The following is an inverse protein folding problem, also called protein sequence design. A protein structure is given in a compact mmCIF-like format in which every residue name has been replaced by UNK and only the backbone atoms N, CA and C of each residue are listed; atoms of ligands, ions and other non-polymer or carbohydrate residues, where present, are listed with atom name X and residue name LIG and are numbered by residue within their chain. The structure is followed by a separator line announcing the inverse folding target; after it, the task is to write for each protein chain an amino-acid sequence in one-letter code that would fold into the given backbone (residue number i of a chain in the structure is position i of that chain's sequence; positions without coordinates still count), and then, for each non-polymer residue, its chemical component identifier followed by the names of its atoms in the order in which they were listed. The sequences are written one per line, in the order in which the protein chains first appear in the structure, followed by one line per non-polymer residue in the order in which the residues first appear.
data_IF_988491648966
#
_entry.id   IF_988491648966
#
_cell.length_a   1.000
_cell.length_b   1.000
_cell.length_c   1.000
_cell.angle_alpha   90.00
_cell.angle_beta   90.00
_cell.angle_gamma   90.00
#
_symmetry.space_group_name_H-M   'P 1'
#
loop_
_entity.id
_entity.type
_entity.pdbx_description
1 polymer ?
#
# COMPACT_ATOMS: atom_id res chain seq x y z
N UNK A 1 -9.51 3.43 -12.21
CA UNK A 1 -8.90 2.14 -11.68
C UNK A 1 -10.25 1.23 -11.41
N UNK A 2 -9.79 -0.48 -11.17
CA UNK A 2 -10.87 -1.00 -10.93
C UNK A 2 -11.28 -1.11 -9.10
N UNK A 3 -11.61 -1.17 -8.48
CA UNK A 3 -12.55 -1.72 -7.36
C UNK A 3 -13.38 -2.77 -7.08
N UNK A 4 -12.99 -3.49 -6.88
CA UNK A 4 -13.46 -5.00 -5.84
C UNK A 4 -14.21 -5.04 -4.35
N UNK A 5 -15.48 -5.46 -4.11
CA UNK A 5 -15.98 -5.34 -2.92
C UNK A 5 -16.49 -6.58 -3.01
N UNK A 6 -15.96 -7.73 -2.22
CA UNK A 6 -16.30 -8.93 -1.74
C UNK A 6 -16.74 -9.41 -0.46
N UNK A 7 -18.25 -9.98 -0.42
CA UNK A 7 -18.92 -10.12 0.92
C UNK A 7 -18.46 -9.64 2.44
N UNK A 8 -18.41 -8.30 1.97
CA UNK A 8 -18.33 -7.26 3.69
C UNK A 8 -19.05 -6.64 4.00
N UNK A 9 -19.68 -6.31 5.17
CA UNK A 9 -20.67 -5.12 5.73
C UNK A 9 -19.76 -3.60 5.53
N UNK A 10 -20.00 -2.37 4.92
CA UNK A 10 -19.58 -1.61 5.15
C UNK A 10 -17.76 -1.04 4.82
N UNK A 11 -17.69 -2.19 3.55
CA UNK A 11 -16.34 -1.75 3.06
C UNK A 11 -16.08 -0.25 2.54
N UNK A 12 -14.89 0.48 2.19
CA UNK A 12 -15.35 1.58 1.94
C UNK A 12 -13.84 1.60 0.86
N UNK A 13 -14.08 1.55 -0.47
CA UNK A 13 -13.18 1.64 -1.55
C UNK A 13 -12.86 2.64 -2.12
N UNK A 14 -11.68 3.74 -2.29
CA UNK A 14 -11.46 4.95 -2.78
C UNK A 14 -10.71 5.11 -3.78
N UNK A 15 -10.91 4.82 -4.94
CA UNK A 15 -9.56 5.24 -5.99
C UNK A 15 -9.81 6.99 -6.41
N UNK A 16 -8.84 7.62 -6.58
CA UNK A 16 -8.55 8.79 -6.96
C UNK A 16 -7.16 8.73 -7.93
N UNK A 17 -7.19 9.72 -8.93
CA UNK A 17 -6.60 9.67 -10.26
C UNK A 17 -5.83 10.61 -10.89
N UNK A 18 -4.91 11.54 -10.67
CA UNK A 18 -4.89 12.64 -11.73
C UNK A 18 -3.85 12.56 -12.35
N UNK A 19 -3.97 12.82 -13.74
CA UNK A 19 -3.07 12.91 -14.62
C UNK A 19 -3.35 11.38 -16.26
N UNK A 20 -2.35 11.10 -16.51
CA UNK A 20 -2.58 9.88 -17.53
C UNK A 20 -1.58 9.19 -17.07
N UNK A 21 -2.56 7.43 -17.71
CA UNK A 21 -2.17 6.04 -17.48
C UNK A 21 -1.86 5.80 -16.48
N UNK A 22 -2.57 6.17 -15.15
CA UNK A 22 -2.27 5.74 -13.92
C UNK A 22 -3.31 4.55 -13.66
N UNK A 23 -3.55 3.51 -12.69
CA UNK A 23 -3.84 2.16 -12.53
C UNK A 23 -3.81 1.85 -11.08
N UNK A 24 -5.29 1.83 -10.37
CA UNK A 24 -5.33 1.98 -9.63
C UNK A 24 -6.09 0.34 -9.12
N UNK A 25 -5.65 -0.70 -8.62
CA UNK A 25 -6.57 -1.54 -7.95
C UNK A 25 -6.70 -1.96 -6.55
N UNK A 26 -8.13 -1.82 -6.12
CA UNK A 26 -8.70 -2.18 -4.64
C UNK A 26 -9.50 -3.30 -4.46
N UNK A 27 -8.77 -4.12 -3.84
CA UNK A 27 -9.69 -5.63 -3.49
C UNK A 27 -10.20 -5.60 -1.97
N UNK A 28 -10.92 -5.94 -1.54
CA UNK A 28 -11.49 -6.22 0.04
C UNK A 28 -11.83 -7.83 -0.27
N UNK A 29 -11.39 -8.88 0.63
CA UNK A 29 -12.28 -9.92 1.02
C UNK A 29 -12.48 -10.32 1.97
N UNK A 30 -13.99 -10.85 2.41
CA UNK A 30 -14.01 -11.53 3.66
C UNK A 30 -13.29 -10.28 4.87
N UNK A 31 -14.32 -9.44 5.14
CA UNK A 31 -14.43 -8.61 6.29
C UNK A 31 -15.11 -7.78 6.20
N UNK A 32 -15.80 -7.06 7.27
CA UNK A 32 -16.40 -5.88 7.99
C UNK A 32 -15.15 -4.69 7.77
N UNK A 33 -15.92 -3.26 7.71
CA UNK A 33 -15.49 -2.03 7.64
C UNK A 33 -14.03 -1.84 7.54
N UNK A 34 -13.50 -2.65 6.10
CA UNK A 34 -12.09 -1.66 5.39
C UNK A 34 -12.79 -1.20 4.82
N UNK A 35 -11.56 -0.29 4.50
CA UNK A 35 -10.89 1.09 4.29
C UNK A 35 -10.02 1.38 3.24
N UNK A 36 -10.16 1.11 2.31
CA UNK A 36 -8.74 0.84 0.77
C UNK A 36 -8.89 2.81 0.17
N UNK A 37 -7.86 3.13 0.35
CA UNK A 37 -7.60 4.63 -0.50
C UNK A 37 -6.14 4.47 -1.44
N UNK A 38 -6.51 5.19 -2.80
CA UNK A 38 -5.46 4.92 -3.26
C UNK A 38 -5.15 6.26 -4.36
N UNK A 39 -4.63 7.33 -4.24
CA UNK A 39 -4.66 8.74 -4.45
C UNK A 39 -3.98 8.33 -5.68
N UNK A 40 -3.57 8.86 -6.80
CA UNK A 40 -2.74 8.78 -7.68
C UNK A 40 -2.26 10.21 -8.60
N UNK A 41 -1.35 10.68 -8.57
CA UNK A 41 -0.83 12.04 -8.95
C UNK A 41 -0.31 11.95 -9.95
N UNK A 42 -0.14 12.25 -11.24
CA UNK A 42 0.65 12.52 -12.04
C UNK A 42 0.73 11.14 -13.85
N UNK A 43 1.86 10.30 -13.69
CA UNK A 43 1.59 9.57 -14.96
C UNK A 43 1.94 8.21 -14.92
N UNK A 44 1.22 7.27 -15.38
CA UNK A 44 1.31 5.82 -15.35
C UNK A 44 1.67 5.57 -14.21
N UNK A 45 1.60 5.40 -12.72
CA UNK A 45 1.34 5.03 -11.53
C UNK A 45 0.60 4.07 -11.27
N UNK A 46 0.73 2.96 -10.45
CA UNK A 46 0.16 1.73 -10.10
C UNK A 46 0.17 1.49 -9.09
N UNK A 47 -0.87 1.63 -8.31
CA UNK A 47 -1.21 1.09 -6.97
C UNK A 47 -1.94 0.34 -6.97
N UNK A 48 -1.65 -0.84 -5.92
CA UNK A 48 -2.68 -1.66 -6.09
C UNK A 48 -2.71 -2.58 -4.08
N UNK A 49 -4.07 -2.44 -3.78
CA UNK A 49 -4.20 -2.70 -2.29
C UNK A 49 -4.89 -3.59 -2.21
N UNK A 50 -4.84 -4.60 -1.70
CA UNK A 50 -5.54 -6.04 -1.72
C UNK A 50 -5.68 -6.41 0.17
N UNK A 51 -7.01 -6.06 0.71
CA UNK A 51 -7.57 -6.39 2.00
C UNK A 51 -8.00 -7.97 2.13
N UNK A 52 -7.32 -8.83 3.64
CA UNK A 52 -8.30 -9.78 3.50
C UNK A 52 -8.55 -9.74 5.07
N UNK A 53 -9.62 -10.25 5.96
CA UNK A 53 -10.10 -9.96 7.08
C UNK A 53 -10.79 -8.89 7.26
N UNK A 54 -11.08 -8.14 8.80
CA UNK A 54 -11.90 -7.08 8.39
C UNK A 54 -11.34 -5.91 9.80
N UNK A 55 -11.73 -4.87 9.85
CA UNK A 55 -11.52 -3.83 10.31
C UNK A 55 -9.99 -3.31 9.82
N UNK A 56 -9.86 -3.41 8.71
CA UNK A 56 -8.73 -3.01 8.19
C UNK A 56 -8.29 -1.73 7.40
N UNK A 57 -7.28 -0.63 7.68
CA UNK A 57 -7.30 0.38 6.67
C UNK A 57 -5.88 0.05 5.93
N UNK A 58 -5.81 1.02 4.55
CA UNK A 58 -4.87 1.11 3.32
C UNK A 58 -5.08 2.06 2.84
N UNK A 59 -3.69 2.65 2.82
CA UNK A 59 -3.66 4.01 1.85
C UNK A 59 -2.66 3.72 1.09
N UNK A 60 -2.88 4.13 -0.20
CA UNK A 60 -1.57 4.49 -1.32
C UNK A 60 -2.07 5.86 -1.66
N UNK A 61 -0.37 6.47 -1.54
CA UNK A 61 -0.52 7.80 -2.27
C UNK A 61 0.93 7.92 -3.08
N UNK A 62 0.45 8.49 -4.45
CA UNK A 62 1.67 8.10 -5.02
C UNK A 62 1.46 9.88 -5.92
N UNK A 63 2.47 10.52 -6.07
CA UNK A 63 2.84 11.35 -6.37
C UNK A 63 4.22 11.61 -7.36
N UNK A 64 4.48 11.35 -9.12
CA UNK A 64 5.43 11.59 -10.30
C UNK A 64 5.12 10.35 -11.12
N UNK A 65 5.64 9.98 -11.38
CA UNK A 65 6.12 9.26 -12.83
C UNK A 65 6.26 7.63 -12.27
N UNK A 66 5.40 7.00 -13.13
CA UNK A 66 5.85 5.28 -13.33
C UNK A 66 6.32 4.94 -12.01
N UNK A 67 5.45 5.42 -10.67
CA UNK A 67 5.28 4.72 -9.12
C UNK A 67 4.73 3.00 -8.93
N UNK A 68 5.07 2.34 -8.28
CA UNK A 68 4.30 0.93 -8.48
C UNK A 68 4.29 1.10 -6.79
N UNK A 69 3.23 1.00 -6.14
CA UNK A 69 2.80 0.45 -4.77
C UNK A 69 2.20 -1.06 -4.93
N UNK A 70 3.10 -1.69 -4.26
CA UNK A 70 1.53 -3.26 -4.46
C UNK A 70 2.05 -3.64 -2.97
N UNK A 71 0.52 -3.93 -2.57
CA UNK A 71 0.48 -3.92 -0.62
C UNK A 71 -1.07 -5.06 -0.51
N UNK A 72 -0.58 -6.12 0.54
CA UNK A 72 -1.22 -7.42 0.66
C UNK A 72 -1.69 -7.25 1.79
N UNK A 73 -2.77 -6.89 2.52
CA UNK A 73 -2.78 -7.13 4.55
C UNK A 73 -3.75 -8.19 4.55
N UNK A 74 -3.54 -8.99 5.28
CA UNK A 74 -3.89 -9.85 5.58
C UNK A 74 -4.39 -10.12 6.74
N UNK A 75 -5.30 -10.29 7.62
CA UNK A 75 -5.69 -10.43 9.00
C UNK A 75 -6.98 -8.91 9.53
N UNK A 76 -6.98 -8.85 10.40
CA UNK A 76 -8.08 -8.01 11.32
C UNK A 76 -7.21 -6.84 11.81
N UNK A 77 -7.87 -5.81 11.69
CA UNK A 77 -7.31 -4.41 12.20
C UNK A 77 -5.81 -4.09 11.90
N UNK A 78 -5.73 -4.15 11.08
CA UNK A 78 -4.26 -4.12 10.09
C UNK A 78 -4.78 -2.81 9.54
N UNK A 79 -3.23 -1.62 10.00
CA UNK A 79 -3.41 -0.18 9.00
C UNK A 79 -1.95 -0.54 8.10
N UNK A 80 -2.17 0.39 7.36
CA UNK A 80 -0.93 0.82 6.11
C UNK A 80 -1.25 2.08 5.79
N UNK A 81 -0.18 2.77 5.55
CA UNK A 81 0.13 3.69 4.85
C UNK A 81 1.23 3.94 3.79
N UNK A 82 1.08 4.36 2.46
CA UNK A 82 2.13 4.24 1.46
C UNK A 82 2.35 5.37 1.18
N UNK A 83 3.43 6.47 0.87
CA UNK A 83 3.78 7.73 0.57
C UNK A 83 5.12 7.08 -0.69
N UNK A 84 4.49 7.46 -2.01
CA UNK A 84 5.69 7.26 -2.69
C UNK A 84 5.76 8.96 -3.44
N UNK A 85 7.01 9.44 -3.31
CA UNK A 85 6.76 11.24 -4.04
C UNK A 85 8.29 11.13 -4.95
N UNK A 86 7.78 11.77 -6.13
CA UNK A 86 8.86 11.49 -6.88
C UNK A 86 8.96 10.06 -7.80
N UNK A 87 9.80 10.01 -9.19
CA UNK A 87 9.53 9.08 -10.31
C UNK A 87 10.59 7.63 -10.02
N UNK A 88 9.44 6.29 -10.87
CA UNK A 88 9.67 5.23 -10.81
C UNK A 88 10.14 4.89 -8.91
N UNK A 89 9.64 5.09 -8.06
CA UNK A 89 9.61 4.08 -6.76
C UNK A 89 8.97 3.12 -7.09
N UNK A 90 9.44 1.63 -6.42
CA UNK A 90 8.93 0.60 -6.14
C UNK A 90 8.23 0.27 -4.60
N UNK A 91 7.46 -0.28 -4.57
CA UNK A 91 7.16 -0.72 -3.13
C UNK A 91 6.40 -2.29 -3.26
N UNK A 92 7.18 -3.15 -3.12
CA UNK A 92 5.92 -4.68 -2.62
C UNK A 92 6.01 -5.08 -1.31
N UNK A 93 4.57 -5.24 -1.21
CA UNK A 93 4.38 -5.62 0.44
C UNK A 93 3.26 -6.40 0.74
N UNK A 94 3.72 -7.46 1.99
CA UNK A 94 3.06 -8.74 2.19
C UNK A 94 2.91 -8.12 3.76
N UNK A 95 1.76 -7.76 4.20
CA UNK A 95 1.59 -7.58 5.80
C UNK A 95 0.50 -8.20 6.83
N UNK A 96 1.07 -9.23 7.65
CA UNK A 96 0.03 -10.12 8.30
C UNK A 96 0.85 -9.50 9.93
N UNK A 97 -0.68 -8.81 10.92
CA UNK A 97 0.27 -8.29 12.08
C UNK A 97 -0.07 -6.96 12.62
N UNK A 98 -0.57 -6.32 12.18
CA UNK A 98 -1.30 -4.92 12.73
C UNK A 98 -0.14 -3.91 11.94
N UNK A 99 0.34 -2.48 12.09
CA UNK A 99 0.38 -1.01 11.31
C UNK A 99 1.86 -0.69 10.57
N UNK A 100 1.37 -0.30 9.34
CA UNK A 100 2.80 -0.33 8.91
C UNK A 100 3.03 0.93 8.18
N UNK A 101 3.64 1.62 7.82
CA UNK A 101 3.84 2.86 7.10
C UNK A 101 5.24 2.96 6.24
N UNK A 102 5.12 3.09 4.88
CA UNK A 102 6.21 3.15 3.83
C UNK A 102 6.41 4.54 2.84
N UNK A 103 7.35 4.85 3.58
CA UNK A 103 7.44 6.31 2.58
C UNK A 103 9.05 6.19 1.62
N UNK A 104 8.57 6.78 0.20
CA UNK A 104 10.17 6.49 -0.49
C UNK A 104 9.78 8.10 -0.89
N UNK A 105 10.80 8.92 -1.04
CA UNK A 105 11.36 10.62 -1.61
C UNK A 105 12.44 10.31 -2.60
N UNK A 106 12.11 10.53 -3.96
CA UNK A 106 13.28 10.44 -4.90
C UNK A 106 13.15 9.72 -5.98
N UNK A 107 14.08 9.43 -6.56
CA UNK A 107 13.90 8.65 -8.17
C UNK A 107 14.58 7.05 -7.61
N UNK A 108 13.72 6.33 -8.42
CA UNK A 108 14.11 4.92 -8.14
C UNK A 108 14.09 4.11 -6.93
N UNK A 109 13.80 4.44 -6.10
CA UNK A 109 13.86 3.80 -4.39
C UNK A 109 12.78 2.39 -4.73
N UNK A 110 13.71 1.08 -4.18
CA UNK A 110 12.81 0.16 -4.09
C UNK A 110 12.80 -0.43 -2.78
N UNK A 111 11.87 -0.56 -2.11
CA UNK A 111 11.27 -1.31 -1.03
C UNK A 111 10.21 -2.84 -1.16
N UNK A 112 11.26 -3.23 -0.55
CA UNK A 112 10.81 -4.82 -0.25
C UNK A 112 10.29 -4.71 1.07
N UNK A 113 8.93 -5.36 1.33
CA UNK A 113 8.49 -5.11 2.92
C UNK A 113 7.51 -7.00 3.02
N UNK A 114 8.05 -7.67 4.41
CA UNK A 114 7.39 -8.20 4.65
C UNK A 114 7.44 -8.66 5.81
N UNK A 115 6.06 -8.73 6.45
CA UNK A 115 5.78 -8.39 8.30
C UNK A 115 4.65 -9.68 8.06
N UNK A 116 5.74 -10.06 9.46
CA UNK A 116 4.51 -11.73 9.89
C UNK A 116 5.25 -11.16 11.43
N UNK A 117 3.81 -10.77 12.49
CA UNK A 117 3.56 -11.39 13.77
C UNK A 117 2.80 -10.22 14.25
N UNK A 118 2.58 -10.58 15.68
CA UNK A 118 1.52 -9.85 16.11
C UNK A 118 2.07 -8.34 16.85
N UNK A 119 2.16 -7.47 16.83
CA UNK A 119 2.68 -5.34 17.35
C UNK A 119 3.71 -5.31 16.62
N UNK A 120 4.12 -5.30 15.43
CA UNK A 120 5.01 -4.69 14.68
C UNK A 120 4.12 -3.47 14.25
N UNK A 121 5.22 -2.25 14.50
CA UNK A 121 4.91 -1.01 13.81
C UNK A 121 6.27 -0.72 13.07
N UNK A 122 6.43 -0.75 11.50
CA UNK A 122 7.03 -0.98 10.95
C UNK A 122 7.26 0.79 10.08
N UNK A 123 7.96 1.52 10.61
CA UNK A 123 8.21 2.84 9.76
C UNK A 123 9.40 2.93 9.20
N UNK A 124 9.06 2.75 8.02
CA UNK A 124 10.46 3.46 7.24
C UNK A 124 10.31 4.17 6.21
N UNK A 125 11.42 4.88 6.09
CA UNK A 125 11.40 6.19 4.95
C UNK A 125 12.45 5.86 4.94
N UNK A 126 12.65 5.98 2.89
CA UNK A 126 13.87 6.04 2.07
C UNK A 126 13.68 7.63 0.91
N UNK A 127 14.85 8.44 1.29
CA UNK A 127 14.82 9.32 0.97
C UNK A 127 16.45 9.68 -0.56
N UNK A 128 16.20 9.49 -1.13
CA UNK A 128 17.05 9.70 -2.50
C UNK A 128 17.30 8.96 -3.43
N UNK A 129 18.02 8.93 -4.06
CA UNK A 129 17.90 7.79 -5.32
C UNK A 129 18.43 6.50 -5.68
N UNK A 130 17.64 5.60 -6.18
CA UNK A 130 18.31 4.50 -6.10
C UNK A 130 18.27 3.58 -4.93
N UNK A 131 17.93 4.12 -3.94
CA UNK A 131 17.50 3.33 -2.05
C UNK A 131 17.08 1.87 -2.37
N UNK A 132 17.89 0.94 -1.81
CA UNK A 132 16.78 -0.09 -2.15
C UNK A 132 17.13 -0.66 -0.49
N UNK A 133 15.51 -0.96 0.38
CA UNK A 133 15.46 -1.77 1.52
C UNK A 133 14.92 -2.84 1.56
N UNK A 134 15.11 -3.50 2.40
CA UNK A 134 14.48 -5.02 2.08
C UNK A 134 14.20 -5.04 3.85
N UNK A 135 12.64 -4.75 4.37
CA UNK A 135 12.69 -5.71 5.81
C UNK A 135 11.93 -6.32 5.68
N UNK A 136 12.43 -7.42 6.34
CA UNK A 136 11.42 -8.60 6.81
C UNK A 136 11.47 -8.92 8.71
N UNK A 137 10.15 -8.73 9.24
CA UNK A 137 9.73 -8.74 10.28
C UNK A 137 8.88 -10.24 10.21
N UNK A 138 9.27 -11.02 11.48
CA UNK A 138 8.92 -12.01 12.08
C UNK A 138 8.05 -12.03 13.54
N UNK A 139 7.16 -12.86 13.92
CA UNK A 139 7.06 -13.10 15.10
C UNK A 139 8.23 -13.03 16.38
N UNK A 140 8.34 -12.71 17.42
CA UNK A 140 8.85 -13.22 18.59
C UNK A 140 8.41 -14.49 19.09
#
# INVERSE_FOLDING_TARGET
GNALNDDGNNNRISLSQTGEGNVGLAASYYGSDNQIAITQTGTNNRGQLTQSGGQNQGNITQTGQDNIAILVHAGSNNQAAILQEGDGNSLLGLETGYTSAAVQYGFGNSLSLTQSGDFNMLRLSQSGNNNTATVRQGPQ
#
